data_IF_059821774072
#
_entry.id   IF_059821774072
#
_cell.length_a   1.000
_cell.length_b   1.000
_cell.length_c   1.000
_cell.angle_alpha   90.00
_cell.angle_beta   90.00
_cell.angle_gamma   90.00
#
_symmetry.space_group_name_H-M   'P 1'
#
loop_
_entity.id
_entity.type
_entity.pdbx_description
1 polymer ?
#
# COMPACT_ATOMS: atom_id res chain seq x y z
N UNK A 1 25.72 -45.85 47.90
CA UNK A 1 25.63 -45.74 46.66
C UNK A 1 24.86 -44.91 46.32
N UNK A 2 25.44 -43.93 45.90
CA UNK A 2 25.01 -42.49 45.50
C UNK A 2 23.85 -42.38 44.00
N UNK A 3 23.09 -42.10 44.02
CA UNK A 3 21.99 -41.84 42.62
C UNK A 3 22.10 -40.57 42.41
N UNK A 4 22.99 -40.27 41.49
CA UNK A 4 23.25 -39.11 40.86
C UNK A 4 21.91 -38.94 39.22
N UNK A 5 20.71 -38.35 39.80
CA UNK A 5 20.13 -38.59 38.37
C UNK A 5 20.53 -36.71 38.38
N UNK A 6 21.00 -36.39 37.05
CA UNK A 6 21.55 -34.82 36.86
C UNK A 6 20.81 -34.83 35.71
N UNK A 7 19.74 -33.54 35.95
CA UNK A 7 19.75 -32.69 35.22
C UNK A 7 18.74 -33.05 33.55
N UNK A 8 17.37 -32.51 34.31
CA UNK A 8 16.57 -32.24 33.07
C UNK A 8 17.47 -30.78 32.05
N UNK A 9 17.60 -30.98 30.72
CA UNK A 9 17.41 -29.55 29.98
C UNK A 9 16.41 -29.88 29.06
N UNK A 10 15.19 -29.03 29.19
CA UNK A 10 14.17 -28.43 28.79
C UNK A 10 14.46 -26.92 28.70
N UNK A 11 14.94 -26.79 27.86
CA UNK A 11 14.95 -24.91 27.48
C UNK A 11 15.31 -24.74 26.37
N UNK A 12 14.59 -24.42 25.22
CA UNK A 12 14.12 -23.34 25.01
C UNK A 12 12.25 -23.31 24.58
N UNK A 13 11.83 -22.84 25.10
CA UNK A 13 10.49 -22.26 24.94
C UNK A 13 10.87 -21.29 23.66
N UNK A 14 10.45 -21.35 22.77
CA UNK A 14 10.05 -20.09 21.54
C UNK A 14 9.39 -19.29 22.35
N UNK A 15 9.33 -18.21 23.23
CA UNK A 15 8.31 -16.90 23.60
C UNK A 15 8.43 -16.05 22.99
N UNK A 16 7.06 -15.73 21.77
CA UNK A 16 7.01 -14.72 22.04
C UNK A 16 5.57 -14.50 21.03
N UNK A 17 5.20 -15.65 20.69
CA UNK A 17 3.11 -14.73 20.20
C UNK A 17 2.65 -14.07 21.52
N UNK A 18 2.51 -12.78 20.99
CA UNK A 18 1.76 -12.01 22.08
C UNK A 18 0.24 -13.07 21.54
N UNK A 19 -0.91 -13.64 22.31
CA UNK A 19 -1.88 -14.18 22.46
C UNK A 19 -2.60 -13.26 21.44
N UNK A 20 -2.97 -13.41 20.49
CA UNK A 20 -3.73 -12.15 19.71
C UNK A 20 -5.22 -12.04 19.93
N UNK A 21 -5.86 -11.76 21.31
CA UNK A 21 -7.28 -11.35 21.33
C UNK A 21 -8.01 -11.58 21.04
N UNK A 22 -8.84 -12.47 21.02
CA UNK A 22 -10.12 -12.69 20.44
C UNK A 22 -11.52 -11.82 20.19
N UNK A 23 -11.96 -10.86 19.43
CA UNK A 23 -12.87 -10.07 19.58
C UNK A 23 -12.41 -8.43 20.18
N UNK A 24 -11.31 -8.66 20.00
CA UNK A 24 -10.74 -7.01 20.01
C UNK A 24 -10.49 -6.38 18.38
N UNK A 25 -11.43 -5.46 18.13
CA UNK A 25 -11.04 -4.66 17.22
C UNK A 25 -9.68 -3.96 17.35
N UNK A 26 -9.24 -4.49 15.81
CA UNK A 26 -7.28 -3.22 15.50
C UNK A 26 -7.59 -3.42 14.43
N UNK A 27 -6.99 -2.29 13.48
CA UNK A 27 -6.50 -1.73 12.59
C UNK A 27 -5.44 -2.74 11.94
N UNK A 28 -5.75 -3.63 10.66
CA UNK A 28 -4.88 -4.40 10.42
C UNK A 28 -4.12 -3.86 9.00
N UNK A 29 -3.34 -4.51 8.09
CA UNK A 29 -3.13 -4.26 6.84
C UNK A 29 -3.40 -5.86 5.82
N UNK A 30 -4.15 -5.63 4.78
CA UNK A 30 -3.83 -6.56 3.55
C UNK A 30 -3.48 -6.38 2.55
N UNK A 31 -2.80 -7.12 1.58
CA UNK A 31 -2.95 -6.60 0.39
C UNK A 31 -3.47 -6.68 -0.71
N UNK A 32 -4.52 -5.90 -1.33
CA UNK A 32 -5.49 -5.84 -2.35
C UNK A 32 -4.93 -6.18 -3.70
N UNK A 33 -4.69 -7.49 -4.12
CA UNK A 33 -4.35 -7.60 -5.59
C UNK A 33 -5.12 -7.24 -6.76
N UNK A 34 -6.71 -6.26 -6.41
CA UNK A 34 -6.95 -5.40 -7.30
C UNK A 34 -6.41 -4.08 -7.64
N UNK A 35 -5.91 -3.57 -6.65
CA UNK A 35 -4.84 -2.23 -6.71
C UNK A 35 -3.37 -2.31 -6.30
N UNK A 36 -3.23 -3.64 -6.39
CA UNK A 36 -1.41 -4.06 -6.38
C UNK A 36 -1.28 -3.06 -5.35
N UNK A 37 -1.88 -2.68 -4.18
CA UNK A 37 -1.43 -2.03 -2.80
C UNK A 37 -2.00 -2.70 -1.77
N UNK A 38 -1.29 -1.95 -0.38
CA UNK A 38 -1.45 -2.69 0.88
C UNK A 38 -2.61 -1.40 1.56
N UNK A 39 -4.07 -1.91 2.47
CA UNK A 39 -4.53 -1.08 2.43
C UNK A 39 -4.79 -1.29 4.07
N UNK A 40 -5.23 -0.36 4.89
CA UNK A 40 -5.90 -0.57 6.52
C UNK A 40 -7.07 -1.08 6.11
N UNK A 41 -7.80 -2.07 7.43
CA UNK A 41 -9.18 -2.41 7.51
C UNK A 41 -9.24 -2.63 8.88
N UNK A 42 -10.42 -2.44 9.69
CA UNK A 42 -10.58 -2.97 10.39
C UNK A 42 -11.10 -4.53 10.65
N UNK A 43 -10.17 -5.04 11.70
CA UNK A 43 -10.22 -6.21 12.03
C UNK A 43 -10.89 -7.14 13.48
N UNK A 44 -11.58 -7.67 13.22
CA UNK A 44 -11.81 -8.64 14.30
C UNK A 44 -11.22 -10.16 14.78
N UNK A 45 -10.69 -10.10 16.10
CA UNK A 45 -9.61 -11.29 15.91
C UNK A 45 -8.73 -11.72 15.50
N UNK A 46 -8.03 -12.78 14.71
CA UNK A 46 -6.69 -13.01 14.98
C UNK A 46 -6.28 -13.76 13.42
N UNK A 47 -6.58 -12.95 12.36
CA UNK A 47 -6.69 -13.21 10.83
C UNK A 47 -4.82 -13.61 10.54
N UNK A 48 -4.93 -14.71 9.62
CA UNK A 48 -3.34 -15.42 9.47
C UNK A 48 -3.04 -14.46 8.37
N UNK A 49 -3.74 -13.67 7.46
CA UNK A 49 -3.41 -13.40 6.13
C UNK A 49 -3.61 -11.26 6.05
N UNK A 50 -3.44 -11.03 7.82
CA UNK A 50 -3.20 -9.47 8.01
C UNK A 50 -2.00 -9.47 8.55
N UNK A 51 -1.32 -8.23 8.08
CA UNK A 51 -0.08 -7.44 8.21
C UNK A 51 -0.40 -6.44 9.79
N UNK A 52 0.67 -6.40 10.96
CA UNK A 52 0.11 -5.48 12.04
C UNK A 52 0.52 -4.05 11.36
N UNK A 53 1.59 -3.62 10.56
CA UNK A 53 1.78 -2.75 9.98
C UNK A 53 2.09 -2.57 7.95
N UNK A 54 2.00 -1.64 7.98
CA UNK A 54 1.81 -1.31 6.29
C UNK A 54 3.16 -1.59 5.90
N UNK A 55 4.51 -1.00 6.45
CA UNK A 55 5.90 -1.56 6.35
C UNK A 55 6.12 -3.04 6.08
N UNK A 56 5.20 -4.02 6.76
CA UNK A 56 5.34 -5.40 6.59
C UNK A 56 4.39 -6.04 5.58
N UNK A 57 3.34 -5.96 5.42
CA UNK A 57 2.17 -5.51 4.08
C UNK A 57 3.17 -5.04 2.67
N UNK A 58 3.98 -4.48 3.08
CA UNK A 58 4.82 -3.75 1.80
C UNK A 58 5.83 -4.47 1.26
N UNK A 59 6.52 -4.79 2.20
CA UNK A 59 7.77 -6.15 2.02
C UNK A 59 7.11 -7.02 1.54
N UNK A 60 5.81 -7.37 0.96
CA UNK A 60 5.63 -8.41 0.26
C UNK A 60 5.63 -8.21 -1.40
N UNK A 61 5.34 -7.04 -1.46
CA UNK A 61 5.62 -6.14 -3.18
C UNK A 61 7.05 -6.31 -3.74
N UNK A 62 7.03 -7.22 -4.55
CA UNK A 62 8.53 -6.86 -5.41
C UNK A 62 8.89 -5.44 -5.27
N UNK A 63 10.40 -5.20 -5.39
CA UNK A 63 10.50 -3.61 -5.03
C UNK A 63 10.60 -3.32 -6.66
N UNK A 64 10.87 -3.89 -7.69
CA UNK A 64 10.97 -3.74 -9.07
C UNK A 64 9.34 -3.59 -10.04
N UNK A 65 8.37 -4.36 -8.61
CA UNK A 65 7.31 -3.81 -9.40
C UNK A 65 6.69 -2.43 -9.91
N UNK A 66 6.20 -1.75 -11.20
CA UNK A 66 5.90 -1.17 -11.53
C UNK A 66 4.56 -1.61 -11.97
N UNK A 67 3.85 -0.20 -11.78
CA UNK A 67 2.11 -0.10 -12.20
C UNK A 67 1.59 1.48 -12.53
N UNK A 68 0.58 1.40 -13.70
CA UNK A 68 -0.36 2.34 -13.51
C UNK A 68 -1.00 3.07 -12.18
N UNK A 69 -1.29 3.83 -11.76
CA UNK A 69 -2.27 4.20 -10.43
C UNK A 69 -3.44 3.55 -11.00
N UNK A 70 -3.73 3.26 -9.47
CA UNK A 70 -4.95 2.14 -9.15
C UNK A 70 -4.71 0.93 -10.05
N UNK A 71 -3.57 0.60 -10.54
CA UNK A 71 -3.33 -0.53 -10.91
C UNK A 71 -4.34 -0.57 -12.90
N UNK A 72 -4.35 0.28 -12.77
CA UNK A 72 -5.00 0.73 -14.20
C UNK A 72 -4.32 0.23 -15.11
N UNK A 73 -5.10 -0.49 -16.72
CA UNK A 73 -4.58 -0.88 -17.67
C UNK A 73 -3.64 -0.14 -18.11
N UNK A 74 -2.23 -0.89 -18.80
CA UNK A 74 -0.96 -0.34 -19.44
C UNK A 74 -1.82 0.23 -21.21
N UNK A 75 -1.12 1.86 -21.68
CA UNK A 75 -1.65 2.22 -22.67
C UNK A 75 -0.40 1.38 -23.72
N UNK A 76 -0.86 0.83 -25.00
CA UNK A 76 -0.22 0.11 -25.93
C UNK A 76 0.14 0.81 -26.50
N UNK A 77 1.49 1.16 -27.41
CA UNK A 77 1.71 1.82 -28.56
C UNK A 77 1.10 1.34 -29.58
N UNK A 78 1.31 2.01 -30.90
CA UNK A 78 0.40 1.34 -32.21
C UNK A 78 1.19 0.01 -32.45
N UNK A 79 2.91 -0.16 -32.20
CA UNK A 79 3.23 -1.22 -32.40
C UNK A 79 2.93 -2.67 -31.32
N UNK A 80 1.83 -2.40 -30.33
CA UNK A 80 1.78 -3.60 -29.51
C UNK A 80 2.50 -3.32 -28.37
N UNK A 81 3.58 -2.64 -28.30
CA UNK A 81 4.25 -2.23 -26.85
C UNK A 81 3.98 -1.42 -26.34
N UNK A 82 4.14 -1.60 -24.65
CA UNK A 82 3.88 -0.93 -23.82
C UNK A 82 5.02 0.01 -22.91
N UNK A 83 6.08 -0.75 -23.23
CA UNK A 83 7.50 0.05 -22.79
C UNK A 83 7.87 1.23 -23.48
N UNK A 84 8.52 2.21 -22.66
CA UNK A 84 9.01 3.81 -22.44
C UNK A 84 10.18 4.42 -21.79
N UNK A 85 10.51 5.00 -22.66
CA UNK A 85 11.73 5.59 -21.83
C UNK A 85 11.23 6.52 -21.58
N UNK A 86 12.36 7.63 -20.66
CA UNK A 86 12.42 8.92 -20.46
C UNK A 86 12.94 10.12 -21.63
N UNK A 87 13.06 11.15 -22.01
CA UNK A 87 13.37 11.92 -22.62
C UNK A 87 14.97 12.19 -22.93
N UNK A 88 15.84 11.87 -23.18
CA UNK A 88 17.09 12.21 -23.32
C UNK A 88 17.67 10.86 -23.90
N UNK A 89 16.83 9.25 -23.66
CA UNK A 89 17.91 8.35 -24.42
C UNK A 89 17.19 8.06 -25.34
N UNK A 90 18.64 7.45 -26.09
CA UNK A 90 18.37 7.23 -27.55
C UNK A 90 17.16 6.50 -28.03
N UNK A 91 16.25 5.30 -27.21
CA UNK A 91 15.58 4.87 -27.93
C UNK A 91 13.81 5.56 -27.36
N UNK A 92 14.43 6.96 -27.04
CA UNK A 92 12.67 8.07 -26.53
C UNK A 92 11.92 7.94 -27.51
N UNK A 93 12.51 8.40 -29.23
CA UNK A 93 11.24 8.68 -29.86
C UNK A 93 10.78 7.77 -30.33
N UNK A 94 11.27 6.51 -30.51
CA UNK A 94 10.72 5.21 -31.03
C UNK A 94 9.98 4.57 -30.21
N UNK A 95 9.83 5.18 -28.75
CA UNK A 95 9.35 4.12 -27.49
C UNK A 95 8.50 5.29 -26.68
N UNK A 96 7.85 6.49 -27.51
CA UNK A 96 7.23 7.69 -27.03
C UNK A 96 5.74 7.10 -26.60
N UNK A 97 5.12 7.50 -25.64
CA UNK A 97 3.97 7.45 -24.86
C UNK A 97 2.65 7.48 -25.92
N UNK A 98 1.79 7.05 -26.82
CA UNK A 98 1.03 7.74 -27.67
C UNK A 98 -0.12 8.98 -27.08
N UNK A 99 -0.68 10.09 -27.45
CA UNK A 99 -1.00 10.82 -27.03
C UNK A 99 -2.41 10.61 -26.09
N UNK A 100 -2.22 10.95 -25.09
CA UNK A 100 -3.18 11.42 -23.93
C UNK A 100 -2.90 9.89 -22.60
N UNK A 101 -1.58 9.54 -22.96
CA UNK A 101 -0.57 8.94 -21.92
C UNK A 101 0.27 9.58 -21.94
N UNK A 102 1.26 9.00 -20.53
CA UNK A 102 2.44 9.28 -19.75
C UNK A 102 3.43 8.35 -19.78
N UNK A 103 4.52 8.30 -19.70
CA UNK A 103 5.74 7.24 -19.48
C UNK A 103 5.93 7.39 -17.83
N UNK A 104 5.17 6.30 -17.72
CA UNK A 104 5.75 6.14 -15.90
C UNK A 104 6.69 5.21 -15.66
N UNK A 105 8.00 5.22 -15.04
CA UNK A 105 8.95 4.95 -14.78
C UNK A 105 9.41 4.26 -13.75
N UNK A 106 9.49 3.02 -14.25
CA UNK A 106 9.44 1.96 -12.51
C UNK A 106 11.85 2.09 -12.26
N UNK A 107 12.06 1.03 -12.31
CA UNK A 107 13.45 1.07 -11.85
C UNK A 107 14.28 0.78 -12.93
N UNK A 108 13.68 0.40 -13.52
CA UNK A 108 14.97 0.11 -15.02
C UNK A 108 14.12 0.27 -16.67
N UNK A 109 12.83 0.09 -16.52
CA UNK A 109 11.67 0.73 -17.68
C UNK A 109 10.42 1.25 -17.46
N UNK A 110 10.12 2.20 -18.11
CA UNK A 110 9.23 3.27 -17.98
C UNK A 110 7.59 2.00 -18.70
N UNK A 111 6.94 2.36 -18.24
CA UNK A 111 5.19 1.73 -19.03
C UNK A 111 4.34 3.28 -19.12
N UNK A 112 3.81 2.88 -20.29
CA UNK A 112 2.81 4.01 -20.64
C UNK A 112 1.46 3.70 -20.13
N UNK A 113 1.33 5.09 -19.41
CA UNK A 113 0.04 4.95 -18.63
C UNK A 113 -0.86 5.86 -19.29
N UNK A 114 -2.50 5.91 -18.75
CA UNK A 114 -3.24 6.61 -19.08
C UNK A 114 -3.34 7.97 -17.81
N UNK A 115 -2.80 9.03 -18.86
CA UNK A 115 -2.47 10.49 -17.97
C UNK A 115 -3.50 10.55 -17.38
N UNK A 116 -4.90 10.57 -17.73
CA UNK A 116 -5.85 11.38 -16.74
C UNK A 116 -6.22 10.58 -15.34
N UNK A 117 -6.24 9.01 -15.44
CA UNK A 117 -6.01 7.95 -14.27
C UNK A 117 -5.03 8.68 -13.56
N UNK A 118 -3.54 8.87 -14.22
CA UNK A 118 -2.95 9.23 -13.08
C UNK A 118 -2.48 10.53 -12.53
N UNK A 119 -3.30 11.60 -13.26
CA UNK A 119 -3.28 13.06 -12.86
C UNK A 119 -4.11 12.76 -11.83
N UNK A 120 -5.82 12.16 -12.03
CA UNK A 120 -6.78 11.94 -11.20
C UNK A 120 -6.39 11.60 -9.40
N UNK A 121 -5.56 10.22 -9.73
CA UNK A 121 -4.88 9.36 -8.67
C UNK A 121 -3.72 10.16 -8.25
N UNK A 122 -3.48 11.00 -8.54
CA UNK A 122 -1.80 11.91 -7.64
C UNK A 122 -2.99 13.38 -7.55
N UNK A 123 -3.82 13.60 -7.70
CA UNK A 123 -4.80 14.77 -7.21
C UNK A 123 -5.30 14.17 -5.91
N UNK A 124 -5.77 13.21 -6.01
CA UNK A 124 -6.05 12.32 -4.56
C UNK A 124 -5.71 11.97 -3.41
N UNK A 125 -4.18 11.60 -3.75
CA UNK A 125 -2.60 11.21 -2.59
C UNK A 125 -2.82 12.93 -2.29
N UNK A 126 -3.48 14.09 -2.79
CA UNK A 126 -3.52 14.75 -1.95
C UNK A 126 -3.51 14.83 -0.70
N UNK A 127 -4.79 14.54 -1.08
CA UNK A 127 -6.02 14.02 0.29
C UNK A 127 -6.38 15.64 1.01
N UNK A 128 -7.83 16.04 1.15
CA UNK A 128 -8.24 17.44 1.31
C UNK A 128 -9.49 17.24 2.08
N UNK A 129 -9.34 18.16 3.37
CA UNK A 129 -10.86 18.22 4.41
C UNK A 129 -11.49 19.16 4.15
N UNK A 130 -12.75 19.07 3.75
CA UNK A 130 -13.20 20.40 4.31
C UNK A 130 -12.87 21.42 5.48
N UNK A 131 -12.86 22.23 5.20
CA UNK A 131 -12.76 23.51 5.39
C UNK A 131 -12.32 23.51 6.85
N UNK A 132 -11.43 23.75 7.45
CA UNK A 132 -10.99 23.83 9.01
C UNK A 132 -10.68 22.40 9.73
N UNK A 133 -10.83 20.72 9.13
CA UNK A 133 -10.14 20.04 9.11
C UNK A 133 -9.04 19.83 8.79
N UNK A 134 -8.05 19.14 9.36
CA UNK A 134 -6.67 18.38 8.70
C UNK A 134 -7.01 17.05 8.70
N UNK A 135 -6.18 16.48 7.71
CA UNK A 135 -5.81 14.98 7.35
C UNK A 135 -5.06 14.84 8.30
N UNK A 136 -5.79 13.18 8.53
CA UNK A 136 -5.06 12.39 9.17
C UNK A 136 -3.72 12.07 8.85
N UNK A 137 -2.41 12.13 9.13
CA UNK A 137 -1.34 11.11 8.52
C UNK A 137 -1.14 10.22 9.45
N UNK A 138 -0.03 9.50 8.40
CA UNK A 138 0.79 8.36 8.97
C UNK A 138 1.63 8.29 10.64
N UNK A 139 1.66 7.07 11.22
CA UNK A 139 2.40 7.45 12.47
C UNK A 139 4.09 7.54 12.52
N UNK A 140 4.57 7.36 11.08
CA UNK A 140 5.94 7.08 10.67
C UNK A 140 6.71 8.56 11.36
N UNK A 141 7.85 8.51 11.81
CA UNK A 141 8.42 9.68 12.20
C UNK A 141 9.05 10.31 11.13
N UNK A 142 9.19 9.24 10.39
CA UNK A 142 9.94 9.92 8.90
C UNK A 142 9.49 10.18 8.04
N UNK A 143 8.41 9.76 7.45
CA UNK A 143 7.21 9.81 6.17
C UNK A 143 5.74 10.39 6.34
N UNK A 144 5.98 11.71 6.76
CA UNK A 144 4.49 12.20 7.44
C UNK A 144 3.45 11.56 5.87
N UNK A 145 2.89 11.14 5.87
CA UNK A 145 1.90 10.82 4.84
C UNK A 145 0.47 11.11 4.63
N UNK A 146 -0.53 11.45 4.01
CA UNK A 146 -2.04 11.07 4.90
C UNK A 146 -1.97 9.90 4.69
N UNK A 147 -3.01 9.25 5.66
CA UNK A 147 -3.33 7.56 6.04
C UNK A 147 -4.49 7.44 4.92
N UNK A 148 -4.09 6.73 3.62
CA UNK A 148 -5.22 6.26 2.98
C UNK A 148 -5.82 4.54 3.50
N UNK A 149 -6.95 4.83 3.47
CA UNK A 149 -7.71 3.24 2.96
C UNK A 149 -8.20 2.95 1.65
N UNK A 150 -8.36 1.76 1.39
CA UNK A 150 -9.63 1.68 0.53
C UNK A 150 -10.75 2.19 -0.06
N UNK A 151 -11.30 2.58 0.89
CA UNK A 151 -12.83 2.43 1.27
C UNK A 151 -13.21 2.88 2.71
N UNK A 152 -14.26 3.68 2.87
CA UNK A 152 -14.70 4.11 4.34
C UNK A 152 -15.42 2.84 5.17
N UNK A 153 -15.77 2.14 4.11
CA UNK A 153 -16.39 0.81 4.67
C UNK A 153 -15.60 -0.12 5.27
N UNK A 154 -14.62 -0.30 5.13
CA UNK A 154 -13.39 -0.34 5.72
C UNK A 154 -12.77 -0.53 7.31
N UNK A 155 -13.57 0.74 7.93
CA UNK A 155 -13.65 1.39 9.14
C UNK A 155 -12.31 1.69 9.29
N UNK A 156 -11.42 2.29 8.84
CA UNK A 156 -9.87 1.85 8.66
C UNK A 156 -9.61 3.51 9.86
N UNK A 157 -10.40 4.11 9.55
CA UNK A 157 -10.27 5.54 10.52
C UNK A 157 -10.54 5.52 11.95
N UNK A 158 -9.70 6.36 12.55
CA UNK A 158 -8.93 6.48 13.90
C UNK A 158 -10.78 6.85 14.76
N UNK A 159 -10.97 7.01 15.91
CA UNK A 159 -12.45 7.39 16.79
C UNK A 159 -12.10 9.17 16.59
N UNK A 160 -13.13 9.89 16.58
CA UNK A 160 -13.07 11.03 16.65
C UNK A 160 -12.89 11.50 15.10
N UNK A 161 -12.41 10.65 14.18
CA UNK A 161 -11.89 11.21 12.59
C UNK A 161 -13.67 10.83 11.70
N UNK A 162 -13.73 11.58 10.85
CA UNK A 162 -14.56 11.18 9.78
C UNK A 162 -13.85 11.12 8.58
N UNK A 163 -14.53 9.73 7.80
CA UNK A 163 -13.66 9.44 6.58
C UNK A 163 -14.29 10.19 5.85
N UNK A 164 -13.44 10.36 4.38
CA UNK A 164 -13.84 10.69 3.28
C UNK A 164 -13.37 9.65 1.90
N UNK A 165 -14.38 9.37 1.43
CA UNK A 165 -14.53 8.45 -0.04
C UNK A 165 -13.86 9.09 -0.98
N UNK A 166 -13.03 8.82 -1.69
CA UNK A 166 -12.65 9.27 -2.79
C UNK A 166 -12.92 8.25 -4.03
N UNK A 167 -12.79 8.65 -5.43
CA UNK A 167 -12.85 7.54 -6.66
C UNK A 167 -11.90 6.39 -6.33
N UNK A 168 -10.27 6.39 -5.82
CA UNK A 168 -9.18 5.33 -5.76
C UNK A 168 -8.99 5.04 -4.38
N UNK A 169 -8.99 5.95 -3.33
CA UNK A 169 -8.99 6.07 -2.11
C UNK A 169 -9.74 6.96 -1.19
N UNK A 170 -10.01 6.13 0.48
CA UNK A 170 -10.27 6.91 0.86
C UNK A 170 -9.11 7.65 2.36
N UNK A 171 -9.64 8.55 3.23
CA UNK A 171 -8.57 9.22 4.11
C UNK A 171 -9.45 9.54 5.22
N UNK A 172 -9.07 9.83 6.24
CA UNK A 172 -9.43 10.60 7.49
C UNK A 172 -9.34 12.20 8.15
N UNK A 173 -10.40 12.72 8.03
CA UNK A 173 -10.31 14.27 8.19
C UNK A 173 -10.52 14.33 9.91
N UNK A 174 -9.88 15.00 10.73
CA UNK A 174 -10.33 15.37 11.99
C UNK A 174 -10.55 17.35 12.23
#
# INVERSE_FOLDING_TARGET
MFSLFFLFFIVASVQAGEECKIGTKTIMYYFDSSRMECFPIETVGCPHDRYSTLRDCQATIPTDFNMCAANSPVVKRPNGKTHCYHEGRPEYEANKCPTGSICKMGFAVGMCCDKKIEDEYNEEKKARCPQGKKVIQTTDAYHREPFFGKECSHNFCPSNTVCQEGKYMAWCCK
#
